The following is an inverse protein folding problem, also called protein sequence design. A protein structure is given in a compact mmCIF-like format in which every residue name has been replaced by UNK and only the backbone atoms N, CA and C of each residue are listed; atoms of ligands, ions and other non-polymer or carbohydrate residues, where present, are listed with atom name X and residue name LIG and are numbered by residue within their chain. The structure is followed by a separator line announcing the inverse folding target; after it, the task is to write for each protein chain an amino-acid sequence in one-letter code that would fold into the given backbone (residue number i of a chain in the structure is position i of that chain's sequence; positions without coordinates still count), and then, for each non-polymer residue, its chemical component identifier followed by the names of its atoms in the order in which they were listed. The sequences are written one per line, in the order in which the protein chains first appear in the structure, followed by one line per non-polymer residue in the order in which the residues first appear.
data_IF_082391584074
#
_entry.id   IF_082391584074
#
_cell.length_a   1.000
_cell.length_b   1.000
_cell.length_c   1.000
_cell.angle_alpha   90.00
_cell.angle_beta   90.00
_cell.angle_gamma   90.00
#
_symmetry.space_group_name_H-M   'P 1'
#
loop_
_entity.id
_entity.type
_entity.pdbx_description
1 polymer ?
#
# COMPACT_ATOMS: atom_id res chain seq x y z
N UNK A 1 10.46 67.68 -7.74
CA UNK A 1 11.20 66.96 -7.43
C UNK A 1 9.88 65.43 -6.60
N UNK A 2 8.90 66.14 -6.30
CA UNK A 2 8.06 64.85 -5.40
C UNK A 2 7.49 63.86 -6.06
N UNK A 3 6.99 63.98 -7.42
CA UNK A 3 6.40 63.08 -8.59
C UNK A 3 7.31 61.88 -9.22
N UNK A 4 8.19 62.13 -8.90
CA UNK A 4 9.19 60.51 -9.10
C UNK A 4 9.63 60.29 -8.03
N UNK A 5 9.72 60.31 -6.98
CA UNK A 5 9.75 59.69 -5.80
C UNK A 5 8.27 58.69 -5.46
N UNK A 6 7.77 59.29 -5.75
CA UNK A 6 6.17 58.11 -5.28
C UNK A 6 6.14 57.66 -6.59
N UNK A 7 6.80 57.52 -7.97
CA UNK A 7 6.75 56.69 -8.89
C UNK A 7 7.86 55.74 -7.95
N UNK A 8 8.65 56.27 -7.80
CA UNK A 8 9.83 55.08 -7.49
C UNK A 8 9.29 54.30 -6.24
N UNK A 9 8.77 54.70 -5.44
CA UNK A 9 7.93 54.28 -4.40
C UNK A 9 7.11 52.85 -4.67
N UNK A 10 6.19 53.20 -5.86
CA UNK A 10 5.72 52.17 -6.38
C UNK A 10 6.34 50.85 -6.86
N UNK A 11 7.51 51.38 -7.79
CA UNK A 11 7.96 50.71 -8.51
C UNK A 11 8.93 49.56 -7.53
N UNK A 12 9.01 50.27 -6.21
CA UNK A 12 9.60 49.02 -4.94
C UNK A 12 8.36 48.14 -4.06
N UNK A 13 7.75 48.49 -3.79
CA UNK A 13 6.50 48.35 -3.76
C UNK A 13 5.79 46.59 -4.58
N UNK A 14 5.93 46.93 -6.34
CA UNK A 14 5.50 46.09 -6.62
C UNK A 14 6.33 44.98 -7.19
N UNK A 15 7.88 45.40 -7.01
CA UNK A 15 9.14 44.57 -7.20
C UNK A 15 9.06 43.20 -5.95
N UNK A 16 8.46 43.76 -5.02
CA UNK A 16 8.12 43.25 -3.70
C UNK A 16 7.49 42.22 -3.25
N UNK A 17 6.43 42.71 -4.12
CA UNK A 17 5.35 41.40 -4.63
C UNK A 17 5.37 40.38 -5.13
N UNK A 18 6.42 40.43 -5.69
CA UNK A 18 6.71 39.06 -6.96
C UNK A 18 8.22 38.50 -6.14
N UNK A 19 8.48 38.44 -4.87
CA UNK A 19 9.09 37.37 -4.14
C UNK A 19 8.54 36.64 -3.54
N UNK A 20 7.46 35.57 -4.21
CA UNK A 20 6.44 34.85 -3.87
C UNK A 20 7.38 33.80 -3.45
N UNK A 21 7.32 33.45 -1.85
CA UNK A 21 8.01 32.53 -1.26
C UNK A 21 7.54 30.54 -1.36
N UNK A 22 8.73 30.38 -2.66
CA UNK A 22 8.04 29.13 -3.38
C UNK A 22 8.86 28.21 -2.17
N UNK A 23 8.08 27.86 -1.51
CA UNK A 23 8.30 26.97 -0.08
C UNK A 23 8.24 25.37 -0.78
N UNK A 24 9.43 25.37 -1.49
CA UNK A 24 9.67 24.07 -1.64
C UNK A 24 9.41 22.99 -0.58
N UNK A 25 8.61 21.95 -0.49
CA UNK A 25 9.17 20.87 0.27
C UNK A 25 10.13 19.69 0.29
N UNK A 26 10.76 20.20 1.55
CA UNK A 26 12.51 19.58 1.76
C UNK A 26 11.62 18.11 1.97
N UNK A 27 12.13 17.30 0.99
CA UNK A 27 12.39 15.69 1.29
C UNK A 27 13.35 15.08 2.88
N UNK A 28 13.28 14.60 2.91
CA UNK A 28 13.57 13.68 4.45
C UNK A 28 13.77 12.11 4.39
N UNK A 29 14.98 12.16 5.09
CA UNK A 29 15.23 10.43 5.28
C UNK A 29 14.27 10.37 6.24
N UNK A 30 13.92 8.65 6.20
CA UNK A 30 13.01 7.52 7.09
C UNK A 30 13.94 6.27 7.42
N UNK A 31 13.62 5.98 8.57
CA UNK A 31 14.23 4.15 9.11
C UNK A 31 12.51 3.91 9.61
N UNK A 32 12.57 2.58 9.01
CA UNK A 32 11.51 2.13 9.49
C UNK A 32 12.30 0.59 10.48
N UNK A 33 11.87 0.31 11.24
CA UNK A 33 12.27 -0.90 11.90
C UNK A 33 11.62 -2.27 10.95
N UNK A 34 11.55 -3.38 10.84
CA UNK A 34 11.17 -4.36 9.97
C UNK A 34 9.82 -4.13 9.31
N UNK A 35 10.28 -3.23 8.07
CA UNK A 35 9.42 -2.35 7.32
C UNK A 35 8.81 -4.55 6.68
N UNK A 36 9.15 -5.08 6.38
CA UNK A 36 9.27 -5.93 5.43
C UNK A 36 9.18 -7.65 6.97
N UNK A 37 7.66 -7.83 7.42
CA UNK A 37 7.70 -8.71 8.16
C UNK A 37 6.92 -9.55 7.63
N UNK A 38 7.30 -10.91 8.85
CA UNK A 38 7.09 -12.35 8.16
C UNK A 38 5.54 -12.76 9.60
N UNK A 39 4.51 -12.59 9.67
CA UNK A 39 3.71 -13.19 10.49
C UNK A 39 3.22 -14.77 10.69
N UNK A 40 3.62 -14.90 12.37
CA UNK A 40 2.86 -16.56 12.61
C UNK A 40 1.68 -17.22 11.78
N UNK A 41 1.62 -18.05 11.67
CA UNK A 41 0.14 -18.80 10.89
C UNK A 41 -1.04 -17.66 12.30
N UNK A 42 -1.82 -17.33 11.18
CA UNK A 42 -3.51 -17.22 12.18
C UNK A 42 -4.70 -17.84 11.34
N UNK A 43 -5.44 -17.60 12.43
CA UNK A 43 -7.04 -18.65 11.82
C UNK A 43 -7.70 -17.71 11.10
N UNK A 44 -8.47 -18.49 9.87
CA UNK A 44 -9.46 -17.29 9.03
C UNK A 44 -10.36 -16.75 10.03
N UNK A 45 -10.90 -15.21 10.15
CA UNK A 45 -11.71 -14.17 10.89
C UNK A 45 -10.74 -14.14 11.97
N UNK A 46 -9.49 -13.93 12.18
CA UNK A 46 -9.04 -13.68 13.48
C UNK A 46 -8.26 -12.29 12.74
N UNK A 47 -8.14 -11.25 13.36
CA UNK A 47 -7.78 -9.97 13.22
C UNK A 47 -6.42 -9.80 13.62
N UNK A 48 -5.74 -9.11 12.91
CA UNK A 48 -4.38 -9.26 12.98
C UNK A 48 -3.56 -7.45 13.04
N UNK A 49 -3.13 -7.13 14.49
CA UNK A 49 -2.46 -5.69 14.67
C UNK A 49 -1.13 -5.52 14.01
N UNK A 50 -0.62 -4.68 12.59
CA UNK A 50 0.25 -4.00 12.24
C UNK A 50 1.18 -2.58 12.63
N UNK A 51 1.53 -2.92 13.74
CA UNK A 51 2.23 -1.35 14.12
C UNK A 51 3.61 -0.95 14.08
N UNK A 52 3.53 -0.97 12.68
CA UNK A 52 5.11 0.08 12.26
C UNK A 52 5.53 1.51 12.90
N UNK A 53 6.54 1.33 13.44
CA UNK A 53 7.25 2.20 13.92
C UNK A 53 7.68 2.87 12.92
N UNK A 54 7.65 4.34 12.26
CA UNK A 54 8.66 5.27 11.59
C UNK A 54 9.53 5.83 12.14
N UNK A 55 10.52 6.27 12.45
CA UNK A 55 11.59 7.53 12.77
C UNK A 55 12.05 8.25 11.45
N UNK A 56 11.83 9.88 11.42
CA UNK A 56 12.17 11.07 10.68
C UNK A 56 13.49 10.92 11.14
N UNK A 57 14.75 10.18 10.04
CA UNK A 57 16.32 10.10 10.42
C UNK A 57 16.70 11.60 9.91
N UNK A 58 15.88 12.08 8.90
CA UNK A 58 16.38 13.54 8.43
C UNK A 58 16.06 14.85 9.10
N UNK A 59 16.64 15.87 8.09
CA UNK A 59 16.98 17.29 9.01
C UNK A 59 15.26 18.21 8.78
N UNK A 60 14.88 17.43 8.06
CA UNK A 60 12.84 18.33 7.07
C UNK A 60 12.02 17.41 7.81
N UNK A 61 10.95 18.11 8.15
CA UNK A 61 9.71 17.14 8.40
C UNK A 61 9.71 16.55 7.72
N UNK A 62 8.67 15.29 8.13
CA UNK A 62 8.38 14.35 7.26
C UNK A 62 6.54 14.59 7.50
N UNK A 63 6.03 14.94 6.22
CA UNK A 63 4.70 14.51 6.00
C UNK A 63 4.70 13.44 4.76
N UNK A 64 3.21 12.79 5.75
CA UNK A 64 2.76 11.20 5.20
C UNK A 64 1.58 11.92 4.61
N UNK A 65 1.50 12.39 3.63
CA UNK A 65 -0.29 13.08 2.81
C UNK A 65 -0.98 11.73 2.39
N UNK A 66 -0.86 10.62 2.62
CA UNK A 66 -1.57 9.63 2.15
C UNK A 66 -0.93 8.05 2.55
N UNK A 67 -2.13 7.28 2.67
CA UNK A 67 -1.93 6.04 2.81
C UNK A 67 -2.89 5.32 2.17
N UNK A 68 -1.94 4.06 0.96
CA UNK A 68 -3.16 3.38 0.29
C UNK A 68 -2.30 1.92 1.10
N UNK A 69 -3.65 1.51 0.92
CA UNK A 69 -3.47 -0.81 0.89
C UNK A 69 -3.76 -1.28 -0.28
N UNK A 70 -2.92 -2.47 -0.22
CA UNK A 70 -3.39 -3.20 -1.33
C UNK A 70 -4.31 -4.00 -1.70
N UNK A 71 -5.28 -4.00 -0.29
CA UNK A 71 -6.19 -5.24 0.21
C UNK A 71 -7.28 -3.61 0.75
N UNK A 72 -8.33 -4.33 0.87
CA UNK A 72 -9.75 -3.45 1.60
C UNK A 72 -9.93 -4.46 2.66
N UNK A 73 -9.21 -5.33 3.22
CA UNK A 73 -8.82 -6.23 4.32
C UNK A 73 -8.14 -5.54 5.29
N UNK A 74 -7.37 -4.68 5.03
CA UNK A 74 -6.66 -3.67 5.85
C UNK A 74 -7.32 -2.38 6.17
N UNK A 75 -7.54 -1.70 7.29
CA UNK A 75 -7.65 -0.97 8.06
C UNK A 75 -7.38 -0.21 8.04
N UNK A 76 -7.24 1.23 8.03
CA UNK A 76 -6.22 2.11 8.45
C UNK A 76 -6.96 3.24 8.94
N UNK A 77 -6.72 3.52 9.89
CA UNK A 77 -7.56 4.62 11.15
C UNK A 77 -6.46 5.81 11.06
N UNK A 78 -5.72 6.03 10.64
CA UNK A 78 -4.45 7.31 10.16
C UNK A 78 -5.00 8.23 9.21
N UNK A 79 -4.90 9.53 9.12
CA UNK A 79 -4.74 10.49 8.52
C UNK A 79 -3.49 10.89 8.13
N UNK A 80 -3.17 12.36 7.52
CA UNK A 80 -2.27 12.65 7.58
C UNK A 80 -1.10 13.07 8.64
N UNK A 81 0.16 12.44 8.28
CA UNK A 81 0.82 12.69 10.04
C UNK A 81 1.85 14.02 9.40
N UNK A 82 2.14 14.68 10.56
CA UNK A 82 3.86 15.35 10.41
C UNK A 82 4.76 14.80 11.14
N UNK A 83 5.74 14.61 11.11
CA UNK A 83 6.49 13.76 12.08
C UNK A 83 7.87 14.98 11.96
N UNK A 84 8.18 15.58 12.89
CA UNK A 84 9.44 16.45 12.92
C UNK A 84 10.90 15.74 12.72
N UNK A 85 11.89 16.11 12.64
CA UNK A 85 13.22 15.80 12.54
C UNK A 85 13.42 14.97 13.61
N UNK A 86 14.13 13.71 13.46
CA UNK A 86 14.71 12.91 14.80
C UNK A 86 13.37 12.48 16.01
N UNK A 87 12.14 12.68 15.52
CA UNK A 87 10.45 12.32 16.15
C UNK A 87 10.30 10.61 15.40
N UNK A 88 9.64 9.68 16.35
CA UNK A 88 9.22 8.94 15.53
C UNK A 88 7.51 8.62 15.52
N UNK A 89 7.06 8.06 14.66
CA UNK A 89 5.57 7.83 15.17
C UNK A 89 5.30 6.47 15.03
N UNK A 90 4.10 5.77 15.42
CA UNK A 90 3.67 4.37 15.13
C UNK A 90 2.72 4.57 14.46
N UNK A 91 2.25 3.86 12.99
CA UNK A 91 1.34 3.58 12.14
C UNK A 91 0.65 2.45 13.13
N UNK A 92 -0.39 2.49 12.72
CA UNK A 92 -1.13 0.98 13.18
C UNK A 92 -2.41 0.92 12.26
N UNK A 93 -1.93 -0.22 12.11
CA UNK A 93 -2.93 -1.01 10.81
C UNK A 93 -3.92 -2.35 11.39
N UNK A 94 -4.93 -2.59 10.49
CA UNK A 94 -5.48 -4.04 11.08
C UNK A 94 -6.16 -4.32 9.99
N UNK A 95 -5.28 -5.92 10.10
CA UNK A 95 -5.48 -7.37 9.12
C UNK A 95 -6.41 -7.76 9.43
N UNK A 96 -7.52 -8.32 8.42
CA UNK A 96 -9.01 -9.13 8.90
C UNK A 96 -8.88 -10.09 7.85
N UNK A 97 -8.24 -11.07 8.45
CA UNK A 97 -7.93 -12.43 7.61
C UNK A 97 -9.22 -13.06 7.41
N UNK A 98 -10.71 -12.83 7.58
CA UNK A 98 -11.87 -13.44 7.33
C UNK A 98 -11.72 -13.83 6.09
N UNK A 99 -11.45 -13.08 4.90
CA UNK A 99 -12.02 -13.39 3.40
C UNK A 99 -10.27 -14.18 2.84
N UNK A 100 -9.73 -14.70 3.42
CA UNK A 100 -8.50 -14.73 3.32
C UNK A 100 -7.93 -16.40 3.24
N UNK A 101 -7.73 -17.12 2.85
CA UNK A 101 -7.19 -18.49 3.08
C UNK A 101 -5.91 -18.96 2.72
N UNK A 102 -4.68 -19.75 3.61
CA UNK A 102 -3.37 -19.88 2.62
C UNK A 102 -2.39 -18.28 3.14
N UNK A 103 -1.10 -18.63 2.20
CA UNK A 103 -0.11 -17.47 2.18
C UNK A 103 -0.76 -16.33 1.27
N UNK A 104 -0.69 -15.20 2.32
CA UNK A 104 -1.55 -13.85 1.72
C UNK A 104 0.23 -13.15 1.87
N UNK A 105 0.10 -11.77 1.10
CA UNK A 105 1.35 -11.02 1.20
C UNK A 105 0.65 -9.98 0.55
N UNK A 106 0.64 -8.91 1.48
CA UNK A 106 0.29 -7.22 1.05
C UNK A 106 1.40 -6.58 1.44
N UNK A 107 1.17 -5.03 0.99
CA UNK A 107 1.47 -4.00 0.91
C UNK A 107 0.80 -2.90 1.76
N UNK A 108 1.56 -2.00 2.28
CA UNK A 108 1.27 -0.59 2.64
C UNK A 108 2.23 0.35 2.25
N UNK A 109 1.57 1.41 1.39
CA UNK A 109 1.99 2.54 0.38
C UNK A 109 2.07 3.89 1.23
N UNK A 110 3.05 4.49 1.78
CA UNK A 110 2.93 5.67 2.58
C UNK A 110 3.63 6.47 1.22
N UNK A 111 2.89 8.04 1.44
CA UNK A 111 2.94 8.82 0.42
C UNK A 111 3.45 9.95 0.69
N UNK A 112 4.24 10.53 0.54
CA UNK A 112 4.92 11.95 1.84
C UNK A 112 6.67 12.52 0.93
N UNK A 113 7.25 13.18 1.45
CA UNK A 113 8.18 13.55 1.18
C UNK A 113 9.25 13.04 1.97
N UNK A 114 9.07 11.95 0.87
CA UNK A 114 10.89 10.45 1.32
C UNK A 114 11.56 11.56 0.50
N UNK A 115 13.06 11.05 0.80
CA UNK A 115 14.39 11.32 0.09
C UNK A 115 14.52 10.89 -1.25
N UNK A 116 14.22 9.93 -1.14
CA UNK A 116 14.29 8.43 -2.19
C UNK A 116 13.53 8.62 -2.98
N UNK A 117 12.41 8.31 -2.86
CA UNK A 117 11.19 8.17 -3.61
C UNK A 117 9.69 9.19 -3.08
N UNK A 118 8.99 9.39 -3.58
CA UNK A 118 7.73 9.72 -3.33
C UNK A 118 6.55 8.59 -2.29
N UNK A 119 7.04 7.59 -2.58
CA UNK A 119 6.34 6.83 -2.11
C UNK A 119 7.65 5.33 -1.07
N UNK A 120 7.22 5.75 0.25
CA UNK A 120 7.79 4.33 0.76
C UNK A 120 6.71 3.46 1.04
N UNK A 121 7.68 2.05 1.09
CA UNK A 121 6.53 0.35 0.99
C UNK A 121 6.80 -0.51 2.66
N UNK A 122 6.05 0.05 3.15
CA UNK A 122 5.81 -1.89 4.34
C UNK A 122 4.65 -3.22 3.46
N UNK A 123 5.57 -3.77 3.80
CA UNK A 123 5.11 -5.28 3.50
C UNK A 123 5.28 -6.25 5.09
N UNK A 124 4.08 -7.26 4.35
CA UNK A 124 3.73 -8.16 5.10
C UNK A 124 2.87 -9.32 4.97
N UNK A 125 3.50 -10.57 5.39
CA UNK A 125 2.90 -11.65 4.98
C UNK A 125 2.76 -12.50 6.09
N UNK A 126 1.89 -13.29 6.05
CA UNK A 126 0.98 -14.15 6.29
C UNK A 126 0.58 -15.51 6.25
N UNK A 127 0.71 -16.71 6.73
CA UNK A 127 -0.13 -18.01 6.48
C UNK A 127 -1.90 -18.05 7.14
N UNK A 128 -2.91 -17.52 6.55
CA UNK A 128 -4.08 -17.82 7.40
C UNK A 128 -4.86 -19.66 6.85
N UNK A 129 -4.89 -20.06 8.24
CA UNK A 129 -4.98 -21.60 8.30
C UNK A 129 -6.77 -21.43 9.08
N UNK A 130 -7.42 -22.24 7.86
CA UNK A 130 -8.83 -22.21 7.79
C UNK A 130 -9.35 -23.13 9.54
N UNK A 131 -10.20 -22.55 9.59
CA UNK A 131 -10.97 -22.96 10.67
C UNK A 131 -11.12 -24.84 10.99
N UNK A 132 -10.96 -25.03 11.80
CA UNK A 132 -11.40 -26.35 11.96
C UNK A 132 -12.51 -27.22 11.18
N UNK A 133 -14.15 -26.69 11.20
CA UNK A 133 -14.56 -27.21 10.97
C UNK A 133 -15.15 -26.34 9.19
N UNK A 134 -14.10 -25.85 8.71
CA UNK A 134 -13.96 -24.98 7.41
C UNK A 134 -13.75 -26.21 6.53
N UNK A 135 -14.70 -26.33 5.68
CA UNK A 135 -15.17 -27.50 3.98
C UNK A 135 -14.35 -26.73 3.50
N UNK A 136 -13.70 -26.96 2.30
CA UNK A 136 -13.31 -26.39 1.20
C UNK A 136 -14.75 -26.44 0.25
N UNK A 137 -14.58 -25.13 -0.26
CA UNK A 137 -15.28 -25.17 -1.62
C UNK A 137 -15.10 -25.96 -2.89
N UNK A 138 -15.85 -26.19 -3.89
CA UNK A 138 -15.17 -26.98 -5.20
C UNK A 138 -14.24 -26.04 -6.04
N UNK A 139 -14.46 -25.33 -5.84
CA UNK A 139 -13.43 -23.76 -6.67
C UNK A 139 -12.16 -23.63 -6.27
N UNK A 140 -12.32 -23.82 -4.35
CA UNK A 140 -10.67 -23.97 -3.77
C UNK A 140 -9.85 -24.72 -4.08
N UNK A 141 -11.02 -25.82 -3.57
CA UNK A 141 -10.47 -27.61 -3.85
C UNK A 141 -10.14 -27.66 -5.53
N UNK A 142 -10.01 -27.28 -6.37
CA UNK A 142 -10.06 -27.10 -7.59
C UNK A 142 -8.44 -26.02 -7.99
N UNK A 143 -8.47 -25.15 -7.44
CA UNK A 143 -7.10 -24.25 -7.72
C UNK A 143 -6.22 -24.69 -7.18
N UNK A 144 -6.45 -25.41 -5.51
CA UNK A 144 -5.14 -26.19 -4.80
C UNK A 144 -4.86 -27.53 -5.78
N UNK A 145 -5.88 -28.27 -6.32
CA UNK A 145 -5.42 -29.26 -7.33
C UNK A 145 -4.49 -28.39 -8.62
N UNK A 146 -4.87 -27.32 -9.08
CA UNK A 146 -4.22 -26.91 -9.97
C UNK A 146 -2.92 -26.72 -9.93
N UNK A 147 -2.33 -26.34 -8.67
CA UNK A 147 -1.38 -25.39 -8.15
C UNK A 147 -0.28 -26.62 -7.47
N UNK A 148 -0.79 -27.64 -7.15
CA UNK A 148 -0.11 -28.75 -7.06
C UNK A 148 0.19 -29.38 -8.20
N UNK A 149 -0.20 -29.70 -9.17
CA UNK A 149 -0.48 -30.32 -10.72
C UNK A 149 -0.44 -29.87 -12.23
N UNK A 150 0.39 -28.72 -11.80
CA UNK A 150 0.64 -27.99 -13.44
C UNK A 150 0.54 -28.72 -14.31
N UNK A 151 1.11 -29.80 -14.43
CA UNK A 151 0.66 -30.91 -15.91
C UNK A 151 -0.05 -31.03 -15.92
N UNK A 152 -1.24 -31.70 -14.95
CA UNK A 152 -2.46 -32.16 -15.29
C UNK A 152 -3.17 -31.29 -15.53
N UNK A 153 -3.54 -29.71 -14.86
CA UNK A 153 -3.95 -28.93 -15.28
C UNK A 153 -3.98 -28.42 -16.69
N UNK A 154 -2.79 -28.36 -17.78
CA UNK A 154 -2.68 -28.03 -19.00
C UNK A 154 -3.09 -29.20 -19.83
N UNK A 155 -3.01 -30.23 -19.68
CA UNK A 155 -4.06 -31.46 -20.02
C UNK A 155 -5.43 -31.64 -19.89
N UNK A 156 -5.90 -31.11 -18.65
CA UNK A 156 -7.46 -30.63 -18.64
C UNK A 156 -7.81 -29.67 -19.27
N UNK A 157 -7.24 -28.75 -19.23
CA UNK A 157 -7.50 -27.37 -20.00
C UNK A 157 -7.51 -27.78 -21.89
N UNK A 158 -6.78 -28.86 -22.40
CA UNK A 158 -6.99 -28.68 -23.78
C UNK A 158 -7.97 -30.13 -24.02
N UNK A 159 -8.43 -30.56 -23.18
CA UNK A 159 -9.82 -31.46 -23.22
C UNK A 159 -10.69 -31.14 -22.88
N UNK A 160 -11.32 -29.83 -21.96
CA UNK A 160 -11.89 -29.24 -21.58
C UNK A 160 -12.80 -28.28 -23.33
N UNK A 161 -11.47 -27.80 -23.99
CA UNK A 161 -11.88 -26.78 -25.43
C UNK A 161 -12.46 -27.75 -26.65
N UNK A 162 -11.99 -28.63 -26.16
CA UNK A 162 -12.76 -30.20 -27.46
C UNK A 162 -13.44 -30.50 -26.74
N UNK A 163 -14.23 -30.72 -25.41
CA UNK A 163 -15.21 -31.44 -25.41
C UNK A 163 -16.71 -30.48 -24.99
N UNK A 164 -16.11 -29.40 -24.95
CA UNK A 164 -17.60 -28.09 -25.09
C UNK A 164 -17.67 -27.07 -26.08
N UNK A 165 -16.64 -27.27 -27.03
CA UNK A 165 -16.55 -26.22 -28.08
C UNK A 165 -17.18 -26.63 -29.57
N UNK A 166 -16.53 -27.97 -29.64
CA UNK A 166 -17.37 -28.74 -30.66
C UNK A 166 -18.55 -29.52 -30.85
N UNK A 167 -19.70 -29.54 -29.77
CA UNK A 167 -20.78 -29.65 -29.22
C UNK A 167 -21.65 -28.82 -29.84
N UNK A 168 -21.27 -27.53 -29.90
CA UNK A 168 -22.29 -26.37 -30.36
C UNK A 168 -22.17 -26.35 -31.74
N UNK A 169 -21.40 -26.69 -32.36
CA UNK A 169 -21.00 -26.06 -33.33
C UNK A 169 -21.71 -26.91 -35.14
N UNK A 170 -22.08 -28.31 -34.73
CA UNK A 170 -22.80 -29.51 -35.33
C UNK A 170 -24.06 -29.25 -35.68
N UNK A 171 -24.55 -28.57 -34.95
CA UNK A 171 -26.06 -28.87 -35.48
C UNK A 171 -26.70 -27.11 -35.45
N UNK A 172 -25.91 -26.23 -36.48
CA UNK A 172 -26.81 -25.66 -37.57
C UNK A 172 -26.45 -25.57 -38.81
#
# INVERSE_FOLDING_TARGET
MSKYLWVAVCLCCSLCFLAGCHTRLQTTSVSVTDANRHYYPIRTGQKLALDYELKNTGDAELIISEIQTTCGCITVNEGRKVVPSGRSVVLKFKYDSSKNIGYVAHEILLYGNFDSTSVYRLTFDVNVVPHADYTQDYEELYEDRQSRFPLLSKEHARDRKNYYVDSVTKDQ
#
